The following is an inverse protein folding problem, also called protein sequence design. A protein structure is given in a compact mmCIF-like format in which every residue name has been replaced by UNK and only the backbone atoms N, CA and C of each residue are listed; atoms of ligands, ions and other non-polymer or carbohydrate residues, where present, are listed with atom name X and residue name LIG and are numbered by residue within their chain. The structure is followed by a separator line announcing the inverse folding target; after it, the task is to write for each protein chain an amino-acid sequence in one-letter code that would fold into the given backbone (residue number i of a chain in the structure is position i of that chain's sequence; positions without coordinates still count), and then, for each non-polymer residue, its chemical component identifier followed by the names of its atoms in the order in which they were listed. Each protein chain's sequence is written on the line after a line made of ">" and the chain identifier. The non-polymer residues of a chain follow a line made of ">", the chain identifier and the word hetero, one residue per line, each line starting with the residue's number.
data_IF_040267688838
#
_entry.id   IF_040267688838
#
_cell.length_a   1.000
_cell.length_b   1.000
_cell.length_c   1.000
_cell.angle_alpha   90.00
_cell.angle_beta   90.00
_cell.angle_gamma   90.00
#
_symmetry.space_group_name_H-M   'P 1'
#
loop_
_entity.id
_entity.type
_entity.pdbx_description
1 polymer ?
#
# COMPACT_ATOMS: atom_id res chain seq x y z
N UNK A 1 6.07 6.85 4.10
CA UNK A 1 4.65 5.83 4.13
C UNK A 1 4.37 6.02 5.42
N UNK A 2 2.97 6.43 5.35
CA UNK A 2 1.98 6.70 6.55
C UNK A 2 1.53 5.48 6.95
N UNK A 3 1.77 5.16 8.07
CA UNK A 3 1.12 4.18 8.59
C UNK A 3 -0.38 4.17 9.19
N UNK A 4 -0.89 3.74 8.45
CA UNK A 4 -2.98 3.76 8.67
C UNK A 4 -3.39 2.42 9.80
N UNK A 5 -2.82 1.49 10.00
CA UNK A 5 -3.51 0.79 11.41
C UNK A 5 -1.78 -0.33 11.40
N UNK A 6 -1.76 -1.27 12.83
CA UNK A 6 -0.99 -2.01 12.73
C UNK A 6 -1.98 -3.33 13.37
N UNK A 7 -1.35 -4.27 13.21
CA UNK A 7 -2.13 -5.68 13.66
C UNK A 7 -1.78 -6.17 14.84
N UNK A 8 -2.67 -6.20 15.88
CA UNK A 8 -2.74 -6.55 17.30
C UNK A 8 -1.61 -8.31 17.36
N UNK A 9 -0.61 -7.88 18.06
CA UNK A 9 0.17 -9.24 18.26
C UNK A 9 1.24 -9.57 16.64
N UNK A 10 0.84 -8.22 16.01
CA UNK A 10 2.59 -8.31 15.06
C UNK A 10 3.47 -8.29 15.58
N UNK A 11 5.01 -8.65 14.76
CA UNK A 11 6.41 -7.54 15.18
C UNK A 11 6.00 -6.11 15.43
N UNK A 12 5.19 -5.76 14.35
CA UNK A 12 4.84 -4.13 14.35
C UNK A 12 4.02 -3.76 16.08
N UNK A 13 3.24 -4.39 16.57
CA UNK A 13 2.70 -4.00 17.28
C UNK A 13 3.68 -4.35 18.66
N UNK A 14 4.35 -5.12 18.75
CA UNK A 14 5.70 -5.19 19.45
C UNK A 14 6.60 -4.50 19.77
N UNK A 15 6.85 -4.06 18.37
CA UNK A 15 7.78 -2.66 18.32
C UNK A 15 7.43 -1.48 18.82
N UNK A 16 6.25 -1.38 19.02
CA UNK A 16 5.29 -0.09 19.83
C UNK A 16 4.89 0.82 18.23
N UNK A 17 5.29 0.36 17.68
CA UNK A 17 4.45 1.32 16.32
C UNK A 17 3.20 1.50 16.35
N UNK A 18 3.01 2.68 15.78
CA UNK A 18 1.47 3.31 15.78
C UNK A 18 0.86 3.76 15.08
N UNK A 19 -0.69 3.86 14.69
CA UNK A 19 -1.69 4.63 13.83
C UNK A 19 -0.52 6.29 13.21
N UNK A 20 -0.56 6.60 12.28
CA UNK A 20 0.51 8.30 11.76
C UNK A 20 1.92 8.25 12.21
N UNK A 21 2.49 6.75 12.49
CA UNK A 21 4.23 6.90 12.29
C UNK A 21 4.22 6.46 10.88
N UNK A 22 5.59 7.45 10.35
CA UNK A 22 6.00 7.06 9.11
C UNK A 22 7.03 6.37 9.06
N UNK A 23 7.03 5.08 8.12
CA UNK A 23 8.01 4.63 7.81
C UNK A 23 8.87 5.08 6.72
N UNK A 24 10.17 5.49 6.76
CA UNK A 24 10.90 5.95 5.74
C UNK A 24 11.59 5.44 4.72
N UNK A 25 11.94 4.01 5.30
CA UNK A 25 13.25 2.93 4.28
C UNK A 25 12.97 1.72 5.21
N UNK A 26 13.47 0.73 3.85
CA UNK A 26 13.76 -0.39 4.88
C UNK A 26 15.33 -0.67 4.31
N UNK A 27 16.44 -1.01 5.23
CA UNK A 27 17.65 -1.47 4.72
C UNK A 27 18.04 -0.62 3.22
N UNK A 28 17.79 0.98 3.93
CA UNK A 28 18.33 2.20 3.37
C UNK A 28 17.64 1.96 2.14
N UNK A 29 16.24 1.12 1.33
CA UNK A 29 15.31 1.85 0.33
C UNK A 29 14.04 2.16 0.81
N UNK A 30 13.85 3.11 0.36
CA UNK A 30 12.30 3.92 0.44
C UNK A 30 11.83 3.09 -0.96
N UNK A 31 10.22 2.63 -0.27
CA UNK A 31 9.84 1.33 -0.84
C UNK A 31 8.77 2.42 -1.60
N UNK A 32 8.60 2.07 -2.91
CA UNK A 32 7.85 3.31 -4.04
C UNK A 32 6.25 3.11 -4.18
N UNK A 33 5.61 2.00 -3.32
CA UNK A 33 4.73 1.13 -3.17
C UNK A 33 4.29 -0.09 -2.41
N UNK A 34 3.50 -0.38 -2.20
CA UNK A 34 2.79 -1.55 -1.04
C UNK A 34 3.70 -2.81 -1.98
N UNK A 35 4.20 -3.12 -3.56
CA UNK A 35 4.83 -4.18 -3.89
C UNK A 35 6.25 -3.89 -3.26
N UNK A 36 6.74 -3.41 -3.82
CA UNK A 36 8.13 -2.76 -3.67
C UNK A 36 8.73 -3.38 -1.86
N UNK A 37 7.40 -2.44 -1.03
CA UNK A 37 7.64 -3.11 0.28
C UNK A 37 7.41 -4.47 0.97
N UNK A 38 6.65 -5.03 0.16
CA UNK A 38 6.52 -6.37 0.37
C UNK A 38 7.50 -7.36 0.11
N UNK A 39 8.23 -6.97 -0.74
CA UNK A 39 9.40 -7.82 -1.32
C UNK A 39 10.76 -7.54 -0.28
N UNK A 40 10.82 -6.41 0.01
CA UNK A 40 11.57 -5.82 0.91
C UNK A 40 11.41 -6.56 2.19
N UNK A 41 10.61 -6.48 2.70
CA UNK A 41 10.20 -7.13 4.35
C UNK A 41 10.07 -8.57 3.87
N UNK A 42 10.46 -9.37 2.91
CA UNK A 42 10.39 -10.65 2.39
C UNK A 42 11.93 -11.07 2.79
N UNK A 43 12.42 -11.21 4.06
CA UNK A 43 13.92 -11.28 4.45
C UNK A 43 13.59 -11.66 6.01
N UNK A 44 15.18 -12.59 6.26
CA UNK A 44 14.79 -13.02 7.89
C UNK A 44 15.43 -11.80 8.81
N UNK A 45 16.49 -11.20 8.04
CA UNK A 45 16.94 -9.85 8.77
C UNK A 45 16.80 -8.40 8.02
N UNK A 46 16.29 -7.61 8.96
CA UNK A 46 15.70 -6.23 8.33
C UNK A 46 16.36 -5.09 8.79
N UNK A 47 16.38 -3.76 8.52
CA UNK A 47 16.58 -2.43 9.69
C UNK A 47 15.54 -1.81 8.65
N UNK A 48 14.55 -1.46 9.69
CA UNK A 48 13.71 -0.53 9.95
C UNK A 48 13.58 0.76 10.02
N UNK A 49 13.71 1.75 9.21
CA UNK A 49 13.74 3.31 9.32
C UNK A 49 11.98 4.09 9.90
N UNK A 50 12.00 4.10 11.07
CA UNK A 50 10.62 5.00 11.10
C UNK A 50 10.56 6.27 12.04
N UNK A 51 9.61 7.26 11.18
CA UNK A 51 9.72 8.59 12.08
C UNK A 51 8.27 8.52 12.43
N UNK A 52 8.37 8.49 14.00
CA UNK A 52 7.21 8.41 15.27
C UNK A 52 6.43 9.79 14.82
N UNK A 53 5.34 9.72 14.95
CA UNK A 53 4.10 10.77 15.15
C UNK A 53 4.34 12.32 15.74
N UNK A 54 5.52 11.34 16.94
CA UNK A 54 6.06 12.50 17.81
C UNK A 54 7.32 13.93 17.56
N UNK A 55 8.21 12.79 15.87
CA UNK A 55 8.60 13.41 15.36
C UNK A 55 10.41 12.65 15.45
N UNK A 56 10.39 12.02 16.29
CA UNK A 56 11.33 11.33 16.78
C UNK A 56 11.90 10.26 15.82
N UNK A 57 13.36 9.85 15.56
CA UNK A 57 13.33 8.37 14.71
C UNK A 57 14.11 7.51 15.23
N UNK A 58 13.07 6.53 15.09
CA UNK A 58 13.79 4.95 15.43
C UNK A 58 14.27 4.44 14.28
N UNK A 59 15.01 3.26 14.69
CA UNK A 59 15.82 2.48 14.24
C UNK A 59 15.24 1.04 14.63
N UNK A 60 14.74 0.11 13.97
CA UNK A 60 14.49 -1.12 14.49
C UNK A 60 15.48 -2.23 13.77
N UNK A 61 16.48 -2.84 14.60
CA UNK A 61 16.88 -4.49 13.94
C UNK A 61 15.83 -5.44 14.21
N UNK A 62 15.21 -5.87 13.04
CA UNK A 62 14.39 -7.54 12.93
C UNK A 62 14.57 -8.46 12.23
N UNK A 63 14.95 -9.41 13.19
CA UNK A 63 14.97 -10.89 12.91
C UNK A 63 13.55 -11.61 13.18
N UNK A 64 13.17 -12.23 11.90
CA UNK A 64 11.72 -12.88 11.93
C UNK A 64 11.79 -14.24 10.64
N UNK A 65 10.71 -14.65 10.85
CA UNK A 65 10.93 -15.91 9.66
C UNK A 65 10.65 -15.06 8.53
N UNK A 66 11.11 -16.08 7.46
CA UNK A 66 11.01 -15.25 6.25
C UNK A 66 9.77 -14.85 5.66
N UNK A 67 8.43 -15.60 5.61
CA UNK A 67 7.25 -15.64 5.26
C UNK A 67 6.42 -14.55 6.72
N UNK A 68 6.87 -13.68 7.60
CA UNK A 68 6.07 -13.51 8.14
C UNK A 68 6.36 -12.00 8.01
N UNK A 69 4.95 -11.89 7.68
CA UNK A 69 4.52 -10.17 7.81
C UNK A 69 4.66 -9.10 9.00
N UNK A 70 5.15 -7.66 8.68
CA UNK A 70 5.31 -6.83 10.10
C UNK A 70 4.24 -6.62 10.53
N UNK A 71 2.88 -6.90 9.81
CA UNK A 71 1.79 -6.37 10.24
C UNK A 71 1.33 -4.70 10.29
N UNK A 72 1.88 -4.35 8.90
CA UNK A 72 1.72 -2.71 9.12
C UNK A 72 1.28 -2.27 7.66
N UNK A 73 0.03 -1.97 7.86
CA UNK A 73 -1.05 -1.37 6.92
C UNK A 73 -1.09 -0.23 6.35
N UNK A 74 -0.97 0.87 5.29
CA UNK A 74 -0.85 2.13 4.90
C UNK A 74 -1.76 2.51 4.78
N UNK A 75 -1.54 4.45 4.85
CA UNK A 75 -2.71 5.10 4.14
C UNK A 75 -3.03 4.60 3.03
N UNK A 76 -2.00 4.61 2.10
CA UNK A 76 -1.76 4.66 0.26
C UNK A 76 -1.51 3.27 0.41
N UNK A 77 -1.37 2.99 -1.38
CA UNK A 77 -1.12 2.01 -1.75
C UNK A 77 0.44 1.87 -2.88
N UNK A 78 0.72 3.62 -3.15
CA UNK A 78 1.56 4.04 -3.97
C UNK A 78 2.09 5.29 -2.88
N UNK A 79 3.36 5.05 -2.77
CA UNK A 79 4.06 5.73 -2.08
C UNK A 79 5.00 7.36 -2.24
N UNK A 80 5.23 6.73 -3.58
CA UNK A 80 6.27 8.09 -4.64
C UNK A 80 4.69 9.36 -5.41
N UNK A 81 3.54 8.63 -5.32
CA UNK A 81 2.47 9.48 -5.89
C UNK A 81 2.05 8.44 -7.32
N UNK A 82 1.24 8.78 -7.42
CA UNK A 82 0.08 8.35 -9.11
C UNK A 82 1.44 8.46 -9.99
N UNK A 83 1.83 7.72 -10.96
CA UNK A 83 2.74 8.30 -12.02
C UNK A 83 1.51 9.03 -13.52
N UNK A 84 1.76 9.90 -13.61
CA UNK A 84 0.85 10.50 -14.80
C UNK A 84 1.27 10.08 -16.31
N UNK A 85 -0.24 9.89 -16.65
CA UNK A 85 0.24 9.35 -18.47
C UNK A 85 1.27 10.75 -18.81
N UNK A 86 2.50 10.26 -19.46
CA UNK A 86 3.69 11.51 -20.27
C UNK A 86 2.46 11.27 -21.61
N UNK A 87 1.61 10.59 -22.42
CA UNK A 87 1.57 11.19 -24.01
C UNK A 87 0.39 12.38 -23.87
N UNK A 88 0.77 13.25 -25.26
CA UNK A 88 -0.14 14.32 -25.10
C UNK A 88 -1.44 13.86 -26.08
N UNK A 89 -1.68 13.20 -26.23
CA UNK A 89 -2.38 12.47 -27.45
C UNK A 89 -3.54 13.78 -27.51
N UNK A 90 -3.96 14.08 -29.14
CA UNK A 90 -4.47 15.19 -29.54
C UNK A 90 -5.89 14.94 -29.16
N UNK A 91 -6.48 13.44 -28.74
CA UNK A 91 -8.00 13.04 -28.14
C UNK A 91 -7.75 12.78 -26.51
N UNK A 92 -7.10 13.58 -25.92
CA UNK A 92 -6.90 12.98 -24.45
C UNK A 92 -8.17 14.00 -23.71
N UNK A 93 -8.98 13.01 -23.39
CA UNK A 93 -10.27 13.71 -22.36
C UNK A 93 -9.98 14.29 -21.55
N UNK A 94 -8.63 14.16 -20.72
CA UNK A 94 -8.57 14.94 -19.56
C UNK A 94 -7.98 16.27 -19.55
N UNK A 95 -7.12 16.13 -20.65
CA UNK A 95 -6.64 17.30 -21.29
C UNK A 95 -7.63 18.59 -21.79
N UNK A 96 -9.01 17.99 -22.28
CA UNK A 96 -9.83 18.53 -22.56
C UNK A 96 -11.29 18.69 -22.13
N UNK A 97 -10.83 18.49 -20.58
CA UNK A 97 -11.67 19.20 -19.66
C UNK A 97 -12.01 20.28 -18.85
N UNK A 98 -13.00 21.10 -19.15
CA UNK A 98 -13.55 22.36 -18.69
C UNK A 98 -12.84 23.09 -17.05
N UNK A 99 -12.32 24.38 -17.07
CA UNK A 99 -11.50 24.56 -16.10
C UNK A 99 -12.79 24.58 -14.66
N UNK A 100 -12.15 24.36 -13.82
CA UNK A 100 -13.00 24.73 -12.57
C UNK A 100 -13.58 23.56 -11.44
N UNK A 101 -13.01 22.08 -12.05
CA UNK A 101 -13.80 20.96 -11.63
C UNK A 101 -12.48 20.20 -10.44
N UNK A 102 -12.93 19.48 -10.10
CA UNK A 102 -12.31 18.63 -8.77
C UNK A 102 -10.87 18.50 -9.57
N UNK A 103 -9.49 18.80 -8.60
CA UNK A 103 -8.47 18.87 -9.15
C UNK A 103 -8.17 17.29 -9.36
N UNK A 104 -8.54 16.11 -8.51
CA UNK A 104 -8.31 14.99 -8.70
C UNK A 104 -9.15 14.32 -10.23
N UNK A 105 -9.48 15.04 -11.47
CA UNK A 105 -10.12 15.08 -12.06
C UNK A 105 -9.83 15.25 -13.36
N UNK A 106 -8.24 15.99 -12.92
CA UNK A 106 -6.98 16.48 -14.08
C UNK A 106 -6.24 15.62 -13.90
N UNK A 107 -6.05 14.46 -13.08
CA UNK A 107 -5.20 13.51 -13.12
C UNK A 107 -4.97 12.44 -14.04
N UNK A 108 -4.20 12.42 -14.94
CA UNK A 108 -4.00 11.71 -16.04
C UNK A 108 -3.60 10.16 -15.69
N UNK A 109 -4.56 9.52 -14.95
CA UNK A 109 -4.01 8.02 -14.44
C UNK A 109 -2.91 7.20 -15.48
N UNK A 110 -2.10 6.40 -15.42
CA UNK A 110 -1.50 5.63 -16.52
C UNK A 110 -0.50 4.70 -15.32
N UNK A 111 -1.20 4.60 -14.35
CA UNK A 111 -0.04 4.25 -13.31
C UNK A 111 -0.83 2.76 -12.89
N UNK A 112 -0.13 1.48 -13.22
CA UNK A 112 -0.29 0.04 -13.23
C UNK A 112 -0.46 -0.29 -12.41
N UNK A 113 0.17 0.30 -11.16
CA UNK A 113 -0.01 -0.35 -9.71
C UNK A 113 -0.93 -0.26 -9.31
N UNK A 114 -1.87 0.96 -9.83
CA UNK A 114 -3.10 1.25 -9.53
C UNK A 114 -3.99 -0.13 -9.55
N UNK A 115 -4.00 -0.05 -11.20
CA UNK A 115 -4.41 -1.47 -11.88
C UNK A 115 -4.61 -2.75 -11.27
N UNK A 116 -3.52 -2.69 -11.02
CA UNK A 116 -2.77 -4.79 -10.47
C UNK A 116 -4.03 -4.78 -9.16
N UNK A 117 -3.88 -3.62 -8.31
CA UNK A 117 -4.38 -3.63 -6.65
C UNK A 117 -5.81 -3.63 -7.21
N UNK A 118 -6.62 -2.99 -7.90
CA UNK A 118 -7.96 -3.02 -7.85
C UNK A 118 -8.88 -4.33 -8.51
N UNK A 119 -7.71 -4.77 -9.60
CA UNK A 119 -8.03 -6.03 -10.59
C UNK A 119 -7.97 -6.98 -9.18
N UNK A 120 -6.87 -7.47 -8.29
CA UNK A 120 -6.62 -7.99 -7.15
C UNK A 120 -7.92 -8.00 -6.15
N UNK A 121 -7.99 -7.12 -5.72
CA UNK A 121 -9.43 -6.93 -4.93
C UNK A 121 -10.41 -7.34 -5.47
N UNK A 122 -11.35 -6.71 -6.76
CA UNK A 122 -12.08 -7.06 -7.53
C UNK A 122 -12.11 -8.58 -7.37
N UNK A 123 -11.46 -9.43 -7.51
CA UNK A 123 -11.01 -10.96 -7.64
C UNK A 123 -11.46 -10.94 -6.23
N UNK A 124 -10.50 -11.00 -5.29
CA UNK A 124 -11.14 -11.46 -3.79
C UNK A 124 -12.33 -11.39 -3.50
N UNK A 125 -13.07 -9.94 -3.50
CA UNK A 125 -14.37 -9.98 -3.94
C UNK A 125 -15.79 -10.88 -4.26
N UNK A 126 -15.13 -11.41 -5.84
CA UNK A 126 -15.43 -12.31 -6.57
C UNK A 126 -15.54 -13.91 -6.08
N UNK A 127 -14.23 -14.46 -5.33
CA UNK A 127 -13.96 -15.32 -4.29
C UNK A 127 -14.83 -15.62 -3.42
N UNK A 128 -15.21 -14.37 -2.49
CA UNK A 128 -15.94 -14.31 -1.42
C UNK A 128 -17.16 -14.41 -1.35
N UNK A 129 -17.61 -13.75 -2.57
CA UNK A 129 -19.40 -14.05 -2.62
C UNK A 129 -19.61 -15.56 -3.69
N UNK A 130 -18.64 -16.40 -4.26
CA UNK A 130 -19.04 -17.47 -4.59
C UNK A 130 -19.13 -18.32 -3.72
N UNK A 131 -18.29 -18.36 -2.41
CA UNK A 131 -18.26 -19.24 -1.36
C UNK A 131 -19.50 -19.12 -0.37
N UNK A 132 -19.96 -17.96 -0.78
CA UNK A 132 -21.55 -17.70 0.57
C UNK A 132 -23.08 -18.27 -0.47
N UNK A 133 -23.19 -18.87 -1.81
CA UNK A 133 -24.52 -19.45 -2.57
C UNK A 133 -24.02 -21.04 -2.96
N UNK A 134 -23.30 -21.87 -1.87
CA UNK A 134 -23.02 -22.75 -2.96
C UNK A 134 -23.40 -23.96 -1.30
N UNK A 135 -23.70 -23.73 -0.33
CA UNK A 135 -23.96 -24.92 1.07
C UNK A 135 -25.64 -24.83 1.43
N UNK A 136 -26.56 -24.43 0.83
CA UNK A 136 -28.19 -24.44 1.27
C UNK A 136 -29.06 -25.07 0.23
N UNK A 137 -28.38 -25.98 -0.34
CA UNK A 137 -29.76 -26.70 -1.31
C UNK A 137 -29.31 -28.54 -1.01
N UNK A 138 -29.04 -28.83 -0.11
CA UNK A 138 -28.45 -30.05 0.32
C UNK A 138 -28.69 -30.26 2.00
N UNK A 139 -29.90 -30.08 2.89
CA UNK A 139 -29.58 -31.45 3.31
C UNK A 139 -32.00 -30.51 3.89
#
# INVERSE_FOLDING_TARGET
>A
MLISSVEKGSIADELGLLPGDRVLDIDGTAPKDIIEYSFLTQTEDLILNVRKASGELEVFDIEKDFEDDLGISFEDIVFDGIKPCANKCIFCFVDQQPEGLRESLYIKDDDWRLRIFREHILLLQILQTQTGSAWNSCV
#
